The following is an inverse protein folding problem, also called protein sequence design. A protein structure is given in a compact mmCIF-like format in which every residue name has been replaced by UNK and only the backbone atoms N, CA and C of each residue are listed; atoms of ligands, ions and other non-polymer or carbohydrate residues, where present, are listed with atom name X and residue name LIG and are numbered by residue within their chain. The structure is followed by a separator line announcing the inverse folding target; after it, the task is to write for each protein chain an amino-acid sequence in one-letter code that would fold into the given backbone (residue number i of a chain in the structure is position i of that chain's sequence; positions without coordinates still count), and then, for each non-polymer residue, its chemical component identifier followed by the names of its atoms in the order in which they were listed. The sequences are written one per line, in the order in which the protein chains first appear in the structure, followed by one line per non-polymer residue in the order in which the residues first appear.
data_IF_572090131229
#
_entry.id   IF_572090131229
#
_cell.length_a   1.000
_cell.length_b   1.000
_cell.length_c   1.000
_cell.angle_alpha   90.00
_cell.angle_beta   90.00
_cell.angle_gamma   90.00
#
_symmetry.space_group_name_H-M   'P 1'
#
loop_
_entity.id
_entity.type
_entity.pdbx_description
1 polymer ?
#
# COMPACT_ATOMS: atom_id res chain seq x y z
N UNK A 1 3.81 6.03 -39.37
CA UNK A 1 3.25 5.33 -38.27
C UNK A 1 2.47 4.50 -38.51
N UNK A 2 2.38 3.08 -38.52
CA UNK A 2 1.60 1.88 -38.61
C UNK A 2 0.79 2.14 -37.66
N UNK A 3 -0.85 1.62 -37.72
CA UNK A 3 -1.95 1.08 -36.86
C UNK A 3 -1.35 0.41 -35.74
N UNK A 4 -1.06 -0.73 -36.27
CA UNK A 4 -0.19 -1.63 -35.69
C UNK A 4 0.46 -1.13 -34.63
N UNK A 5 1.82 -0.43 -34.90
CA UNK A 5 2.95 0.59 -34.06
C UNK A 5 2.07 1.27 -33.28
N UNK A 6 0.92 2.12 -33.22
CA UNK A 6 0.48 2.86 -32.45
C UNK A 6 -0.37 1.81 -31.37
N UNK A 7 -0.92 0.62 -31.64
CA UNK A 7 -1.76 -0.34 -30.57
C UNK A 7 -0.55 -1.21 -30.01
N UNK A 8 0.40 -1.10 -30.56
CA UNK A 8 1.96 -2.18 -29.89
C UNK A 8 2.08 -1.03 -28.55
N UNK A 9 2.48 0.34 -29.06
CA UNK A 9 2.79 0.92 -28.21
C UNK A 9 1.93 1.48 -27.10
N UNK A 10 1.01 0.90 -27.40
CA UNK A 10 -0.31 1.15 -25.70
C UNK A 10 -0.31 0.02 -25.12
N UNK A 11 0.02 -1.01 -25.88
CA UNK A 11 -0.03 -2.08 -24.70
C UNK A 11 1.22 -2.17 -24.12
N UNK A 12 2.54 -2.04 -24.77
CA UNK A 12 3.92 -1.97 -24.23
C UNK A 12 3.59 -1.14 -22.95
N UNK A 13 3.03 -0.18 -23.16
CA UNK A 13 2.83 1.11 -21.95
C UNK A 13 1.95 0.41 -20.81
N UNK A 14 0.30 0.14 -21.03
CA UNK A 14 -0.08 -0.82 -20.20
C UNK A 14 0.66 -2.14 -19.66
N UNK A 15 1.26 -2.98 -19.93
CA UNK A 15 2.49 -4.04 -19.67
C UNK A 15 3.57 -3.45 -18.85
N UNK A 16 3.83 -2.41 -19.15
CA UNK A 16 4.97 -1.73 -18.18
C UNK A 16 4.49 -1.44 -17.12
N UNK A 17 2.99 -0.41 -17.02
CA UNK A 17 2.74 0.00 -15.72
C UNK A 17 1.53 -1.16 -15.12
N UNK A 18 1.34 -1.96 -15.51
CA UNK A 18 0.81 -3.36 -15.02
C UNK A 18 1.84 -4.07 -14.34
N UNK A 19 3.36 -4.23 -14.66
CA UNK A 19 4.13 -4.72 -13.81
C UNK A 19 4.63 -3.66 -12.48
N UNK A 20 4.73 -2.06 -12.57
CA UNK A 20 4.74 -1.30 -11.32
C UNK A 20 4.13 -1.53 -10.76
N UNK A 21 2.91 -1.89 -10.77
CA UNK A 21 1.70 -1.70 -10.05
C UNK A 21 1.72 -3.13 -9.27
N UNK A 22 2.03 -4.07 -9.96
CA UNK A 22 1.84 -5.34 -9.12
C UNK A 22 3.27 -5.69 -8.26
N UNK A 23 4.32 -4.90 -8.98
CA UNK A 23 5.42 -4.38 -7.65
C UNK A 23 5.01 -3.82 -6.58
N UNK A 24 4.07 -2.87 -6.97
CA UNK A 24 3.44 -1.88 -5.93
C UNK A 24 2.86 -2.62 -4.88
N UNK A 25 1.95 -3.32 -5.52
CA UNK A 25 0.80 -4.48 -4.52
C UNK A 25 2.33 -5.66 -3.90
N UNK A 26 2.98 -6.56 -4.27
CA UNK A 26 4.24 -6.74 -3.30
C UNK A 26 4.92 -6.25 -2.11
N UNK A 27 4.85 -4.87 -3.06
CA UNK A 27 5.49 -3.89 -1.73
C UNK A 27 4.40 -3.86 -0.49
N UNK A 28 3.09 -3.57 -0.69
CA UNK A 28 1.88 -3.23 0.34
C UNK A 28 1.51 -4.83 0.80
N UNK A 29 1.60 -5.57 0.40
CA UNK A 29 1.50 -6.74 1.10
C UNK A 29 2.94 -7.12 2.53
N UNK A 30 3.80 -6.49 1.61
CA UNK A 30 5.30 -6.44 2.71
C UNK A 30 5.06 -5.71 3.43
N UNK A 31 3.87 -4.78 3.30
CA UNK A 31 4.33 -3.69 4.42
C UNK A 31 3.00 -4.03 4.87
N UNK A 32 2.05 -4.80 4.69
CA UNK A 32 0.77 -4.99 5.63
C UNK A 32 1.59 -6.17 6.77
N UNK A 33 2.45 -7.13 6.30
CA UNK A 33 2.97 -8.44 7.50
C UNK A 33 4.52 -7.57 8.38
N UNK A 34 4.78 -6.58 7.64
CA UNK A 34 5.25 -5.95 8.73
C UNK A 34 4.84 -5.31 9.22
N UNK A 35 3.39 -4.71 9.35
CA UNK A 35 2.83 -3.87 10.25
C UNK A 35 2.45 -4.56 11.26
N UNK A 36 1.54 -6.03 11.06
CA UNK A 36 1.23 -6.98 11.53
C UNK A 36 2.78 -7.76 13.09
N UNK A 37 3.73 -7.68 12.19
CA UNK A 37 4.76 -8.13 12.86
C UNK A 37 5.44 -6.81 14.56
N UNK A 38 4.93 -5.73 13.36
CA UNK A 38 5.45 -4.83 14.33
C UNK A 38 3.90 -4.36 15.64
N UNK A 39 3.02 -4.23 15.27
CA UNK A 39 2.08 -4.69 16.56
C UNK A 39 2.48 -5.96 17.22
N UNK A 40 2.56 -7.24 16.79
CA UNK A 40 2.91 -8.48 17.65
C UNK A 40 3.94 -7.92 18.65
N UNK A 41 5.38 -7.48 18.30
CA UNK A 41 6.65 -7.46 18.86
C UNK A 41 6.27 -6.20 20.05
N UNK A 42 5.28 -4.94 19.52
CA UNK A 42 4.93 -4.12 20.80
C UNK A 42 4.05 -4.82 22.01
N UNK A 43 3.01 -5.74 21.43
CA UNK A 43 2.63 -6.54 22.79
C UNK A 43 3.45 -7.28 23.02
N UNK A 44 4.35 -7.99 22.22
CA UNK A 44 5.34 -8.94 23.09
C UNK A 44 6.20 -7.46 24.33
N UNK A 45 6.39 -6.77 23.86
CA UNK A 45 7.31 -5.83 25.02
C UNK A 45 6.81 -4.80 25.79
N UNK A 46 5.26 -5.02 25.58
CA UNK A 46 4.49 -4.54 26.70
C UNK A 46 4.32 -5.22 27.48
N UNK A 47 3.89 -6.59 27.27
CA UNK A 47 3.41 -7.84 27.85
C UNK A 47 5.43 -8.16 28.82
N UNK A 48 6.07 -8.18 28.29
CA UNK A 48 7.21 -8.08 29.32
C UNK A 48 7.84 -6.87 30.17
N UNK A 49 7.41 -6.07 29.78
CA UNK A 49 7.35 -4.89 30.60
C UNK A 49 6.65 -4.68 31.81
N UNK A 50 5.18 -5.01 31.26
CA UNK A 50 4.42 -5.05 32.63
C UNK A 50 5.00 -6.42 33.77
N UNK A 51 5.22 -7.73 33.12
CA UNK A 51 5.97 -8.80 33.94
C UNK A 51 7.23 -8.37 34.62
N UNK A 52 7.60 -7.46 34.18
CA UNK A 52 9.11 -6.82 34.77
C UNK A 52 8.52 -5.56 35.97
N UNK A 53 8.03 -4.94 35.73
CA UNK A 53 7.14 -4.29 36.79
C UNK A 53 6.48 -5.29 37.97
N UNK A 54 5.61 -6.04 37.72
CA UNK A 54 4.97 -6.96 38.71
C UNK A 54 6.03 -7.57 39.44
N UNK A 55 7.39 -8.29 38.74
CA UNK A 55 8.73 -8.57 39.32
C UNK A 55 9.06 -8.31 40.10
N UNK A 56 9.74 -7.06 40.28
CA UNK A 56 10.05 -5.92 41.13
C UNK A 56 9.39 -5.49 42.01
N UNK A 57 8.29 -5.28 41.99
CA UNK A 57 7.34 -4.62 42.83
C UNK A 57 6.59 -5.99 43.89
N UNK A 58 6.99 -6.66 43.30
CA UNK A 58 6.56 -8.42 44.32
C UNK A 58 8.05 -8.80 44.99
N UNK A 59 9.00 -8.26 44.42
CA UNK A 59 10.36 -8.28 45.16
C UNK A 59 10.44 -7.76 45.98
N UNK A 60 9.97 -6.32 46.20
CA UNK A 60 10.07 -5.04 46.79
C UNK A 60 9.06 -5.51 47.77
N UNK A 61 8.10 -6.28 48.02
CA UNK A 61 7.19 -6.70 48.77
C UNK A 61 5.68 -5.84 48.57
N UNK A 62 5.64 -4.64 47.33
CA UNK A 62 4.46 -4.14 46.98
C UNK A 62 3.75 -4.78 46.54
N UNK A 63 2.15 -4.66 47.38
CA UNK A 63 0.92 -4.84 46.63
C UNK A 63 0.75 -5.09 45.18
N UNK A 64 0.77 -6.33 44.49
CA UNK A 64 0.63 -6.30 43.05
C UNK A 64 -0.95 -5.44 42.56
N UNK A 65 -1.88 -5.15 43.57
CA UNK A 65 -2.91 -4.35 43.41
C UNK A 65 -2.96 -3.10 44.10
N UNK A 66 -1.80 -2.46 44.14
CA UNK A 66 -1.85 -1.20 44.93
C UNK A 66 -1.74 -0.21 44.16
N UNK A 67 -3.13 0.99 44.28
CA UNK A 67 -3.36 1.78 43.29
C UNK A 67 -2.18 2.69 42.86
N UNK A 68 -0.55 2.31 42.97
CA UNK A 68 0.56 2.72 42.45
C UNK A 68 1.11 1.67 40.91
N UNK A 69 0.87 0.67 41.66
CA UNK A 69 0.99 -0.07 40.45
C UNK A 69 -0.29 -0.64 39.38
N UNK A 70 -1.14 -0.25 38.97
CA UNK A 70 -2.14 0.04 38.55
C UNK A 70 -1.99 1.31 38.08
N UNK A 71 -1.64 2.45 38.20
CA UNK A 71 -1.37 3.33 38.00
C UNK A 71 0.36 3.48 36.59
N UNK A 72 1.13 2.42 37.05
CA UNK A 72 2.39 2.46 36.26
C UNK A 72 1.95 1.29 34.86
N UNK A 73 0.71 0.51 35.10
CA UNK A 73 0.50 -0.73 34.53
C UNK A 73 -0.06 0.21 33.42
N UNK A 74 -1.11 1.14 33.26
CA UNK A 74 -2.15 1.18 32.84
C UNK A 74 -0.92 2.86 32.23
N UNK A 75 -0.29 3.51 32.81
CA UNK A 75 0.81 4.82 32.17
C UNK A 75 1.51 3.83 31.06
N UNK A 76 2.44 2.21 30.96
CA UNK A 76 2.77 1.74 30.51
C UNK A 76 1.96 1.10 29.12
N UNK A 77 0.62 0.97 29.41
CA UNK A 77 -0.15 0.38 28.40
C UNK A 77 -0.65 1.36 27.31
N UNK A 78 -0.96 2.77 27.98
CA UNK A 78 -0.78 4.04 26.76
C UNK A 78 0.01 4.55 25.78
N UNK A 79 1.43 4.31 27.02
CA UNK A 79 2.24 4.69 26.05
C UNK A 79 3.15 3.78 24.63
N UNK A 80 2.64 2.58 25.39
CA UNK A 80 2.91 1.23 24.50
C UNK A 80 1.38 1.77 23.10
N UNK A 81 0.56 1.90 23.64
CA UNK A 81 -0.52 1.91 22.86
C UNK A 81 -0.17 3.10 21.43
N UNK A 82 -0.04 4.42 21.91
CA UNK A 82 0.76 5.73 21.35
C UNK A 82 1.65 4.99 20.52
N UNK A 83 2.62 4.53 21.22
CA UNK A 83 3.76 4.54 20.16
C UNK A 83 3.40 2.80 19.25
N UNK A 84 2.33 2.38 19.10
CA UNK A 84 2.27 0.94 18.44
C UNK A 84 0.87 1.94 17.06
N UNK A 85 -0.19 2.27 17.29
CA UNK A 85 -0.61 3.35 16.95
C UNK A 85 -0.34 4.17 15.69
N UNK A 86 1.12 4.93 16.06
CA UNK A 86 2.21 5.94 15.58
C UNK A 86 2.72 5.08 14.64
N UNK A 87 3.38 3.46 14.92
CA UNK A 87 3.91 2.78 13.76
C UNK A 87 3.63 2.04 12.90
N UNK A 88 2.06 1.34 13.45
CA UNK A 88 1.26 0.86 12.30
C UNK A 88 0.23 2.17 11.62
N UNK A 89 0.52 3.01 11.73
CA UNK A 89 -0.34 4.24 11.21
C UNK A 89 0.64 4.63 10.02
N UNK A 90 1.68 4.29 10.43
CA UNK A 90 2.81 4.75 9.65
C UNK A 90 2.99 4.11 8.59
N UNK A 91 2.90 2.69 9.01
CA UNK A 91 3.43 1.71 7.69
C UNK A 91 2.16 1.45 6.92
N UNK A 92 0.74 1.80 7.60
CA UNK A 92 -0.61 1.30 6.79
C UNK A 92 -0.57 2.62 5.97
N UNK A 93 0.08 3.70 6.26
CA UNK A 93 -0.57 5.05 5.61
C UNK A 93 0.46 4.94 4.10
N UNK A 94 2.05 4.25 4.08
CA UNK A 94 2.70 3.56 3.14
C UNK A 94 2.13 2.72 2.50
N UNK A 95 1.87 1.82 3.57
CA UNK A 95 0.71 0.75 2.49
C UNK A 95 -0.65 1.32 1.54
N UNK A 96 -1.31 2.08 2.09
CA UNK A 96 -2.24 2.80 1.36
C UNK A 96 -2.21 3.81 -0.12
N UNK A 97 -1.11 4.27 0.51
CA UNK A 97 -0.29 5.11 -0.95
C UNK A 97 -0.16 4.47 -1.96
N UNK A 98 0.74 3.06 -1.72
CA UNK A 98 1.58 2.39 -2.52
C UNK A 98 0.31 1.19 -3.61
N UNK A 99 -1.09 1.07 -2.50
CA UNK A 99 -2.24 0.68 -3.09
C UNK A 99 -2.30 1.68 -3.69
N UNK A 100 -2.71 2.97 -3.86
CA UNK A 100 -3.27 4.02 -4.21
C UNK A 100 -2.47 4.00 -6.10
N UNK A 101 -1.32 3.89 -5.46
CA UNK A 101 -0.43 4.04 -6.93
C UNK A 101 -0.50 2.68 -7.71
N UNK A 102 -0.59 2.06 -7.46
CA UNK A 102 -0.69 0.66 -7.88
C UNK A 102 -2.45 0.53 -9.35
N UNK A 103 -3.31 0.64 -8.35
CA UNK A 103 -4.39 1.45 -9.07
C UNK A 103 -4.21 2.66 -9.78
N UNK A 104 -3.88 3.32 -9.67
CA UNK A 104 -3.65 4.62 -10.78
C UNK A 104 -2.87 4.07 -11.82
N UNK A 105 -1.64 3.29 -11.69
CA UNK A 105 -1.10 2.69 -12.74
C UNK A 105 -1.48 1.92 -13.97
N UNK A 106 -2.69 1.05 -13.22
CA UNK A 106 -3.73 0.42 -13.59
C UNK A 106 -4.09 0.75 -14.85
N UNK A 107 -5.26 2.07 -14.10
CA UNK A 107 -5.77 2.93 -14.75
C UNK A 107 -5.14 3.86 -15.83
N UNK A 108 -4.55 4.11 -15.45
CA UNK A 108 -3.29 4.32 -16.57
C UNK A 108 -2.87 4.02 -17.90
N UNK A 109 -2.75 2.58 -17.67
CA UNK A 109 -2.40 1.41 -18.52
C UNK A 109 -3.40 1.42 -19.74
N UNK A 110 -4.54 1.04 -18.66
CA UNK A 110 -6.15 0.57 -19.35
C UNK A 110 -6.22 2.03 -20.60
N UNK A 111 -6.18 3.27 -19.91
CA UNK A 111 -6.59 4.18 -20.22
C UNK A 111 -5.33 4.74 -21.82
N UNK A 112 -4.41 4.66 -21.87
CA UNK A 112 -3.13 4.17 -22.82
C UNK A 112 -3.31 3.23 -24.15
N UNK A 113 -4.18 2.12 -23.43
CA UNK A 113 -4.32 1.19 -24.36
C UNK A 113 -5.82 1.86 -25.11
N UNK A 114 -6.56 2.40 -24.52
CA UNK A 114 -7.79 2.63 -25.24
C UNK A 114 -7.58 4.17 -25.70
N UNK A 115 -6.94 5.16 -25.53
CA UNK A 115 -6.64 5.88 -26.95
C UNK A 115 -5.26 5.78 -27.89
N UNK A 116 -4.65 4.41 -27.32
CA UNK A 116 -3.85 3.93 -29.08
C UNK A 116 -4.68 3.06 -30.02
N UNK A 117 -6.09 2.94 -29.36
CA UNK A 117 -7.05 2.25 -29.92
C UNK A 117 -8.18 3.24 -30.86
N UNK A 118 -8.18 3.95 -29.76
CA UNK A 118 -8.97 5.15 -30.81
C UNK A 118 -8.54 5.89 -31.98
N UNK A 119 -6.85 6.09 -31.71
CA UNK A 119 -6.19 6.87 -32.46
C UNK A 119 -5.83 6.41 -33.57
N UNK A 120 -5.57 5.10 -33.75
CA UNK A 120 -5.83 3.62 -34.71
C UNK A 120 -6.92 3.96 -35.50
N UNK A 121 -7.94 3.77 -34.87
CA UNK A 121 -8.75 3.43 -35.42
C UNK A 121 -9.38 5.27 -36.62
N UNK A 122 -8.96 6.35 -36.21
CA UNK A 122 -9.31 7.42 -36.50
C UNK A 122 -8.41 7.41 -37.35
N UNK A 123 -7.20 7.17 -37.43
CA UNK A 123 -5.99 7.06 -38.97
C UNK A 123 -6.30 6.32 -39.87
N UNK A 124 -6.70 5.60 -39.32
CA UNK A 124 -7.59 4.12 -40.48
C UNK A 124 -9.21 5.39 -40.99
N UNK A 125 -9.66 5.31 -40.65
CA UNK A 125 -11.00 6.32 -41.19
C UNK A 125 -10.26 7.51 -41.69
N UNK A 126 -9.48 8.12 -41.13
CA UNK A 126 -9.39 9.47 -42.04
C UNK A 126 -8.25 9.29 -43.19
N UNK A 127 -7.04 7.93 -43.47
CA UNK A 127 -6.61 7.19 -44.30
C UNK A 127 -7.72 6.96 -45.16
N UNK A 128 -9.20 5.84 -44.89
CA UNK A 128 -9.72 5.76 -45.67
C UNK A 128 -10.56 6.97 -46.40
N UNK A 129 -10.95 8.03 -45.45
CA UNK A 129 -11.26 9.11 -46.64
C UNK A 129 -10.66 10.00 -47.53
N UNK A 130 -9.75 9.69 -47.22
CA UNK A 130 -8.68 10.58 -48.55
C UNK A 130 -7.98 9.73 -49.40
N UNK A 131 -8.42 8.56 -49.21
CA UNK A 131 -7.93 7.46 -50.31
C UNK A 131 -8.92 7.92 -51.66
N UNK A 132 -8.43 7.61 -52.83
CA UNK A 132 -8.94 8.19 -53.95
C UNK A 132 -10.28 7.66 -54.77
N UNK A 133 -10.66 6.29 -53.62
CA UNK A 133 -11.96 5.83 -53.88
C UNK A 133 -13.19 6.21 -52.62
N UNK A 134 -13.02 6.94 -51.98
CA UNK A 134 -14.03 7.03 -51.06
C UNK A 134 -14.84 7.98 -51.52
N UNK A 135 -16.01 7.36 -51.50
CA UNK A 135 -17.80 7.79 -52.60
C UNK A 135 -17.51 9.39 -51.98
N UNK A 136 -17.59 10.19 -52.96
CA UNK A 136 -18.06 10.85 -53.11
C UNK A 136 -19.21 10.72 -54.29
#
# INVERSE_FOLDING_TARGET
MTVAGDIMGGSAKQAANDYQAARLEQAAQFGKTQAALTDATMRENLNNTIGTIDAVRAAAGVDPSSPTTSAMVEMNTERSNRQRLAAVGTINSQVAEQEASAKYLREAGDFAVTQSYVKAGTDVFSAVAKSPFGFG
#
